data_IF_596526042666
#
_entry.id   IF_596526042666
#
_cell.length_a   1.000
_cell.length_b   1.000
_cell.length_c   1.000
_cell.angle_alpha   90.00
_cell.angle_beta   90.00
_cell.angle_gamma   90.00
#
_symmetry.space_group_name_H-M   'P 1'
#
loop_
_entity.id
_entity.type
_entity.pdbx_description
1 polymer ?
#
# COMPACT_ATOMS: atom_id res chain seq x y z
N UNK A 1 -40.49 -17.54 70.37
CA UNK A 1 -41.19 -17.96 68.83
C UNK A 1 -40.59 -16.60 67.70
N UNK A 2 -39.88 -17.75 67.08
CA UNK A 2 -39.36 -17.28 65.35
C UNK A 2 -38.66 -15.77 65.51
N UNK A 3 -37.62 -15.99 65.24
CA UNK A 3 -36.41 -15.41 64.23
C UNK A 3 -36.57 -14.36 63.15
N UNK A 4 -35.62 -13.38 63.67
CA UNK A 4 -35.11 -12.45 62.25
C UNK A 4 -33.66 -12.62 62.71
N UNK A 5 -32.55 -13.08 62.33
CA UNK A 5 -31.15 -12.74 62.50
C UNK A 5 -30.92 -12.04 60.93
N UNK A 6 -30.41 -10.30 61.29
CA UNK A 6 -29.79 -9.86 60.18
C UNK A 6 -28.75 -10.03 60.50
N UNK A 7 -27.54 -10.54 59.64
CA UNK A 7 -26.55 -11.15 59.40
C UNK A 7 -26.17 -9.85 58.60
N UNK A 8 -25.52 -8.97 59.06
CA UNK A 8 -24.68 -7.92 58.23
C UNK A 8 -23.24 -8.22 57.86
N UNK A 9 -23.11 -9.01 56.37
CA UNK A 9 -21.77 -9.64 56.00
C UNK A 9 -21.03 -8.28 55.55
N UNK A 10 -20.47 -7.69 56.18
CA UNK A 10 -19.01 -6.93 55.44
C UNK A 10 -18.78 -7.41 54.35
N UNK A 11 -18.56 -7.52 53.20
CA UNK A 11 -18.20 -7.77 52.32
C UNK A 11 -17.04 -6.60 52.13
N UNK A 12 -15.75 -6.90 52.65
CA UNK A 12 -14.92 -6.39 52.06
C UNK A 12 -14.42 -7.15 50.53
N UNK A 13 -15.19 -6.15 49.39
CA UNK A 13 -14.55 -6.35 48.46
C UNK A 13 -13.53 -5.45 48.09
N UNK A 14 -12.30 -5.81 48.00
CA UNK A 14 -10.93 -5.64 47.06
C UNK A 14 -11.29 -4.61 46.28
N UNK A 15 -11.84 -3.44 45.75
CA UNK A 15 -11.08 -2.37 45.09
C UNK A 15 -10.16 -2.86 44.51
N UNK A 16 -9.70 -3.66 43.78
CA UNK A 16 -8.60 -3.45 43.11
C UNK A 16 -9.50 -2.86 41.64
N UNK A 17 -10.15 -1.63 41.49
CA UNK A 17 -9.98 -0.69 40.63
C UNK A 17 -9.39 -0.54 39.64
N UNK A 18 -8.92 -1.94 38.93
CA UNK A 18 -7.94 -1.54 37.95
C UNK A 18 -8.01 -0.34 37.15
N UNK A 19 -7.60 0.90 37.45
CA UNK A 19 -7.81 1.82 36.72
C UNK A 19 -6.95 0.94 35.15
N UNK A 20 -8.37 0.83 34.31
CA UNK A 20 -8.15 0.52 33.09
C UNK A 20 -8.18 1.82 32.32
N UNK A 21 -7.00 2.85 32.45
CA UNK A 21 -6.26 3.87 31.69
C UNK A 21 -7.01 3.83 29.98
N UNK A 22 -8.30 4.46 29.60
CA UNK A 22 -8.29 4.77 28.15
C UNK A 22 -6.64 4.38 27.50
N UNK A 23 -6.57 3.06 27.04
CA UNK A 23 -5.47 2.87 26.09
C UNK A 23 -5.59 4.04 25.39
N UNK A 24 -4.53 4.88 24.96
CA UNK A 24 -3.95 5.86 24.06
C UNK A 24 -3.42 5.15 23.10
N UNK A 25 -3.88 5.10 22.07
CA UNK A 25 -2.70 3.97 20.78
C UNK A 25 -0.78 4.40 20.81
N UNK A 26 -0.58 3.77 20.71
CA UNK A 26 1.19 3.60 20.75
C UNK A 26 1.08 3.57 19.15
N UNK A 27 2.26 4.62 18.31
CA UNK A 27 3.02 4.16 17.12
C UNK A 27 5.03 4.25 17.21
N UNK A 28 5.00 3.44 16.23
CA UNK A 28 6.97 3.84 16.25
C UNK A 28 7.38 4.29 15.00
N UNK A 29 8.64 4.33 15.60
CA UNK A 29 9.07 4.90 13.97
C UNK A 29 11.02 4.11 13.62
N UNK A 30 11.03 3.51 13.22
CA UNK A 30 12.06 2.22 12.62
C UNK A 30 13.05 2.54 12.01
N UNK A 31 14.60 2.37 11.99
CA UNK A 31 15.25 2.68 10.83
C UNK A 31 15.61 0.78 10.52
N UNK A 32 14.71 0.96 8.92
CA UNK A 32 15.54 -0.44 8.36
C UNK A 32 17.04 -0.52 7.93
N UNK A 33 17.96 -1.34 8.71
CA UNK A 33 19.28 -1.82 8.64
C UNK A 33 20.58 -0.12 8.93
N UNK A 34 19.45 0.71 9.42
CA UNK A 34 20.48 1.78 10.02
C UNK A 34 20.22 2.23 11.28
N UNK A 35 21.04 2.73 11.87
CA UNK A 35 21.10 3.08 13.65
C UNK A 35 20.97 4.50 14.39
N UNK A 36 21.32 5.63 12.99
CA UNK A 36 21.55 6.64 13.62
C UNK A 36 20.28 7.39 12.53
N UNK A 37 19.58 7.86 13.20
CA UNK A 37 18.48 8.66 12.37
C UNK A 37 19.12 10.23 11.85
N UNK A 38 18.80 10.56 10.79
CA UNK A 38 19.56 11.93 10.29
C UNK A 38 18.06 12.46 9.11
N UNK A 39 17.50 13.26 9.13
CA UNK A 39 16.59 14.11 8.73
C UNK A 39 16.98 14.64 7.65
N UNK A 40 18.56 15.37 7.19
CA UNK A 40 18.86 15.66 5.91
C UNK A 40 19.58 14.21 5.08
N UNK A 41 19.24 13.15 5.33
CA UNK A 41 19.80 12.15 4.49
C UNK A 41 18.54 11.84 3.50
N UNK A 42 18.94 11.65 2.67
CA UNK A 42 17.82 11.40 1.14
C UNK A 42 16.93 10.03 2.17
N UNK A 43 15.69 10.08 2.37
CA UNK A 43 14.72 9.28 3.26
C UNK A 43 13.25 8.40 2.06
N UNK A 44 13.37 6.93 2.55
CA UNK A 44 12.41 6.51 1.57
C UNK A 44 11.41 5.94 3.20
N UNK A 45 10.30 6.72 3.26
CA UNK A 45 9.28 6.50 4.22
C UNK A 45 8.07 4.68 3.64
N UNK A 46 8.08 4.22 4.95
CA UNK A 46 7.07 3.06 4.63
C UNK A 46 6.31 3.55 5.98
N UNK A 47 4.79 3.46 5.54
CA UNK A 47 4.15 3.59 6.40
C UNK A 47 2.99 2.33 6.48
N UNK A 48 2.87 1.48 7.85
CA UNK A 48 2.34 0.69 8.19
C UNK A 48 1.20 1.28 8.44
N UNK A 49 -0.19 1.03 8.34
CA UNK A 49 -1.27 1.19 9.20
C UNK A 49 -1.49 0.01 9.55
N UNK A 50 -3.01 0.25 10.43
CA UNK A 50 -2.81 -1.07 11.43
C UNK A 50 -3.70 -2.06 10.92
N UNK A 51 -3.74 -3.18 11.68
CA UNK A 51 -4.25 -4.76 11.06
C UNK A 51 -5.71 -4.86 12.05
N UNK A 52 -6.52 -4.56 11.41
CA UNK A 52 -7.84 -4.87 12.39
C UNK A 52 -7.92 -6.78 12.36
N UNK A 53 -7.58 -7.08 13.85
CA UNK A 53 -8.04 -8.07 14.07
C UNK A 53 -7.49 -9.68 13.48
N UNK A 54 -7.40 -9.43 12.33
CA UNK A 54 -7.14 -11.26 11.63
C UNK A 54 -6.13 -11.19 10.66
N UNK A 55 -5.22 -10.09 10.12
CA UNK A 55 -4.15 -9.59 8.86
C UNK A 55 -2.73 -9.51 10.11
N UNK A 56 -2.44 -10.58 10.67
CA UNK A 56 -1.64 -10.88 11.95
C UNK A 56 -0.50 -9.61 11.83
N UNK A 57 0.15 -9.54 10.64
CA UNK A 57 1.58 -8.83 10.42
C UNK A 57 1.56 -8.24 9.24
N UNK A 58 0.46 -9.11 7.99
CA UNK A 58 1.03 -9.05 6.82
C UNK A 58 0.90 -7.92 6.12
N UNK A 59 0.61 -7.04 6.29
CA UNK A 59 1.33 -4.96 6.13
C UNK A 59 2.15 -4.85 6.08
N UNK A 60 2.98 -5.48 7.54
CA UNK A 60 3.75 -4.78 7.89
C UNK A 60 4.98 -5.65 7.26
N UNK A 61 5.13 -6.64 7.09
CA UNK A 61 5.69 -7.83 6.20
C UNK A 61 5.88 -7.36 4.55
N UNK A 62 4.80 -6.44 3.91
CA UNK A 62 5.32 -6.36 3.25
C UNK A 62 5.62 -4.93 2.89
N UNK A 63 5.73 -3.87 4.15
CA UNK A 63 6.21 -2.97 3.86
C UNK A 63 7.93 -3.62 4.67
N UNK A 64 8.10 -4.49 5.09
CA UNK A 64 9.77 -4.73 5.32
C UNK A 64 10.25 -5.36 3.84
N UNK A 65 9.56 -6.25 3.02
CA UNK A 65 9.81 -6.58 1.80
C UNK A 65 10.14 -5.22 0.85
N UNK A 66 9.03 -3.91 1.08
CA UNK A 66 9.89 -3.03 0.23
C UNK A 66 11.10 -2.20 0.48
N UNK A 67 11.05 -2.57 2.53
CA UNK A 67 12.08 -1.68 2.69
C UNK A 67 13.24 -2.71 2.10
N UNK A 68 13.52 -3.94 2.04
CA UNK A 68 14.64 -4.61 1.80
C UNK A 68 15.68 -4.02 0.04
N UNK A 69 13.96 -3.82 -0.38
CA UNK A 69 14.57 -3.21 -2.23
C UNK A 69 15.14 -2.32 -2.22
N UNK A 70 15.01 -1.22 -1.32
CA UNK A 70 15.51 0.36 -1.12
C UNK A 70 16.75 -0.13 -0.40
N UNK A 71 17.27 -0.59 0.37
CA UNK A 71 18.57 -1.16 0.81
C UNK A 71 19.42 -1.27 -0.13
N UNK A 72 19.25 -2.45 -1.19
CA UNK A 72 19.82 -3.46 -2.22
C UNK A 72 19.48 -2.31 -3.39
N UNK A 73 18.68 -1.29 -3.57
CA UNK A 73 18.89 -0.92 -4.93
C UNK A 73 19.50 0.62 -4.42
N UNK A 74 19.15 1.17 -3.44
CA UNK A 74 20.22 2.65 -3.02
C UNK A 74 20.48 2.40 -1.47
N UNK A 75 21.45 1.57 -1.22
CA UNK A 75 22.28 0.88 0.23
C UNK A 75 22.57 2.78 1.10
N UNK A 76 23.10 4.15 0.27
CA UNK A 76 23.11 4.67 0.77
C UNK A 76 21.80 5.99 1.65
N UNK A 77 20.67 5.40 1.31
CA UNK A 77 19.52 5.72 1.82
C UNK A 77 19.07 5.72 3.06
N UNK A 78 18.32 6.52 3.79
CA UNK A 78 17.79 6.25 4.82
C UNK A 78 16.86 5.20 4.54
N UNK A 79 15.82 4.26 5.42
CA UNK A 79 14.71 3.74 5.29
C UNK A 79 13.63 3.97 6.50
N UNK A 80 12.70 4.85 6.60
CA UNK A 80 12.22 4.91 8.03
C UNK A 80 10.70 4.62 7.61
N UNK A 81 10.69 3.45 8.82
CA UNK A 81 9.17 2.49 8.82
C UNK A 81 8.36 3.46 10.03
N UNK A 82 7.35 4.08 9.69
CA UNK A 82 6.52 4.69 10.52
C UNK A 82 5.41 3.62 10.93
N UNK A 83 4.84 3.31 11.73
CA UNK A 83 3.51 2.08 12.00
C UNK A 83 2.67 2.08 13.67
N UNK A 84 1.39 1.74 13.63
CA UNK A 84 1.32 1.11 14.59
C UNK A 84 0.59 0.15 14.52
N UNK A 85 1.44 -0.92 14.31
CA UNK A 85 0.84 -2.76 14.03
C UNK A 85 0.14 -3.08 14.44
N UNK A 86 -0.50 -2.89 15.67
CA UNK A 86 -1.54 -3.45 16.60
C UNK A 86 -1.65 -4.79 16.18
N UNK A 87 -0.55 -5.70 15.85
CA UNK A 87 -0.89 -6.95 15.72
C UNK A 87 -1.50 -7.61 17.07
N UNK A 88 -2.12 -8.65 16.67
CA UNK A 88 -3.01 -9.52 17.73
C UNK A 88 -2.50 -10.41 18.70
N UNK A 89 -2.16 -9.81 19.84
CA UNK A 89 -1.18 -10.40 20.57
C UNK A 89 0.13 -10.13 21.11
N UNK A 90 0.66 -9.20 20.09
CA UNK A 90 2.15 -8.94 20.10
C UNK A 90 1.70 -7.23 20.23
N UNK A 91 2.88 -7.04 21.55
CA UNK A 91 3.73 -5.76 21.64
C UNK A 91 3.80 -5.28 20.33
N UNK A 92 3.54 -4.09 20.32
CA UNK A 92 4.28 -2.98 18.84
C UNK A 92 5.68 -3.08 18.53
N UNK A 93 6.58 -3.17 19.69
CA UNK A 93 7.77 -2.69 19.93
C UNK A 93 8.39 -4.60 19.55
N UNK A 94 7.34 -5.63 19.86
CA UNK A 94 8.13 -7.16 19.78
C UNK A 94 7.74 -6.99 18.04
N UNK A 95 6.80 -6.49 17.55
CA UNK A 95 6.73 -6.44 15.80
C UNK A 95 7.91 -5.98 15.11
N UNK A 96 8.74 -4.86 15.38
CA UNK A 96 9.68 -4.37 15.27
C UNK A 96 10.69 -4.55 15.50
N UNK A 97 11.12 -5.56 16.43
CA UNK A 97 12.37 -6.28 16.60
C UNK A 97 12.42 -7.75 15.91
N UNK A 98 11.11 -8.67 15.73
CA UNK A 98 11.05 -9.74 14.87
C UNK A 98 11.84 -9.43 13.51
N UNK A 99 11.59 -8.08 13.13
CA UNK A 99 11.91 -8.16 11.98
C UNK A 99 13.61 -7.26 11.94
N UNK A 100 13.99 -7.09 12.80
CA UNK A 100 15.34 -6.75 13.18
C UNK A 100 15.44 -5.20 12.36
N UNK A 101 14.26 -4.17 13.61
CA UNK A 101 13.90 -3.02 12.78
C UNK A 101 14.55 -1.87 13.91
N UNK A 102 15.74 -1.42 14.17
CA UNK A 102 15.95 -0.53 15.09
C UNK A 102 14.64 0.73 15.58
N UNK A 103 14.00 0.50 16.37
CA UNK A 103 13.29 1.78 16.56
C UNK A 103 14.03 2.92 17.64
N UNK A 104 13.57 3.68 16.77
CA UNK A 104 14.93 5.45 17.62
C UNK A 104 13.42 6.19 18.13
N UNK A 105 11.98 6.06 18.05
CA UNK A 105 11.25 6.56 18.50
C UNK A 105 9.94 6.14 18.65
N UNK A 106 9.54 6.34 20.18
CA UNK A 106 8.15 5.66 20.13
C UNK A 106 7.07 6.74 21.39
N UNK A 107 6.25 6.86 20.80
CA UNK A 107 4.96 7.54 20.69
C UNK A 107 4.02 7.24 21.43
N UNK A 108 3.52 7.36 22.40
CA UNK A 108 2.21 6.79 23.18
C UNK A 108 1.11 7.88 23.38
N UNK A 109 0.80 7.85 21.64
CA UNK A 109 -0.23 8.27 21.39
C UNK A 109 -1.20 7.62 20.33
N UNK A 110 -2.32 8.14 19.20
CA UNK A 110 -2.87 7.36 18.38
C UNK A 110 -2.05 8.04 17.10
N UNK A 111 -2.02 6.95 16.07
CA UNK A 111 -1.11 7.55 15.22
C UNK A 111 -2.33 8.22 14.23
N UNK A 112 -2.44 9.52 14.23
CA UNK A 112 -3.65 9.89 13.42
C UNK A 112 -3.19 10.89 11.85
N UNK A 113 -3.00 11.26 10.96
CA UNK A 113 -3.17 11.92 9.91
C UNK A 113 -2.25 13.37 10.55
N UNK A 114 -2.69 13.68 11.71
CA UNK A 114 -1.44 15.40 12.36
C UNK A 114 -0.21 14.64 12.63
N UNK A 115 -0.09 13.59 13.58
CA UNK A 115 0.80 12.99 13.56
C UNK A 115 2.45 12.43 12.15
N UNK A 116 1.00 11.41 11.50
CA UNK A 116 2.17 11.41 10.35
C UNK A 116 2.55 12.53 9.73
N UNK A 117 1.60 13.78 9.41
CA UNK A 117 2.38 15.13 8.60
C UNK A 117 3.10 15.90 9.89
N UNK A 118 3.03 15.44 10.94
CA UNK A 118 4.31 16.19 12.19
C UNK A 118 5.32 14.94 11.67
N UNK A 119 5.48 14.14 11.54
CA UNK A 119 6.88 13.43 11.60
C UNK A 119 7.61 13.08 9.94
N UNK A 120 6.34 13.29 8.93
CA UNK A 120 7.15 13.56 7.51
C UNK A 120 7.43 15.36 7.59
N UNK A 121 7.13 15.79 8.33
CA UNK A 121 7.80 17.48 8.23
C UNK A 121 9.30 17.61 9.21
N UNK A 122 9.75 16.16 9.88
CA UNK A 122 10.76 16.19 10.40
C UNK A 122 11.91 16.15 9.45
N UNK A 123 11.97 15.48 8.07
CA UNK A 123 12.18 14.69 7.22
C UNK A 123 12.68 16.15 5.99
N UNK A 124 13.96 15.96 5.67
CA UNK A 124 14.35 17.35 4.48
C UNK A 124 14.39 17.07 2.71
N UNK A 125 14.82 15.48 2.67
CA UNK A 125 14.59 15.16 1.51
C UNK A 125 13.88 13.65 1.65
N UNK A 126 12.77 13.75 0.71
CA UNK A 126 11.69 12.56 0.43
C UNK A 126 11.95 12.12 -0.47
N UNK A 127 12.24 10.95 -0.92
CA UNK A 127 12.60 9.79 -2.23
C UNK A 127 11.53 8.99 -2.71
N UNK A 128 10.88 8.53 -1.61
CA UNK A 128 9.52 8.17 -2.03
C UNK A 128 8.47 7.79 -0.41
N UNK A 129 7.36 7.55 -0.44
CA UNK A 129 6.36 7.19 0.11
C UNK A 129 5.61 5.93 -0.24
N UNK A 130 5.50 5.08 0.93
CA UNK A 130 4.93 3.68 0.92
C UNK A 130 4.15 3.57 1.37
N UNK A 131 2.94 2.81 1.70
CA UNK A 131 1.50 2.67 2.41
C UNK A 131 1.42 1.42 2.31
N UNK A 132 1.59 0.69 3.26
CA UNK A 132 0.43 -0.45 3.52
C UNK A 132 -0.38 -0.66 4.75
N UNK A 133 -1.81 -1.31 4.20
CA UNK A 133 -3.06 -1.22 5.20
C UNK A 133 -4.09 -1.06 4.76
N UNK A 134 -5.14 -0.93 5.40
CA UNK A 134 -6.43 -0.84 5.17
C UNK A 134 -6.85 0.88 4.61
N UNK A 135 -7.84 0.61 3.63
CA UNK A 135 -8.30 2.51 3.46
C UNK A 135 -9.88 2.03 3.15
N UNK A 136 -10.41 3.51 2.77
CA UNK A 136 -11.83 3.79 2.53
C UNK A 136 -11.23 4.03 1.11
N UNK A 137 -12.37 4.50 0.07
CA UNK A 137 -11.94 5.08 -0.92
C UNK A 137 -11.63 6.68 -0.58
N UNK A 138 -11.98 7.39 0.39
CA UNK A 138 -11.40 8.79 0.80
C UNK A 138 -10.00 8.82 1.79
N UNK A 139 -10.04 7.85 2.80
CA UNK A 139 -8.90 7.76 3.69
C UNK A 139 -8.13 6.19 3.83
N UNK A 140 -6.94 6.64 4.47
CA UNK A 140 -6.34 5.89 4.90
C UNK A 140 -6.25 5.72 6.11
N UNK A 141 -5.97 3.92 6.85
CA UNK A 141 -5.97 4.03 8.02
C UNK A 141 -4.87 3.68 8.82
N UNK A 142 -4.44 4.68 9.73
CA UNK A 142 -3.56 4.81 10.26
C UNK A 142 -3.16 4.07 11.90
N UNK A 143 -4.34 4.30 12.56
CA UNK A 143 -4.33 3.29 14.10
C UNK A 143 -5.49 2.78 14.30
N UNK A 144 -5.94 2.41 15.85
CA UNK A 144 -6.94 2.32 16.02
C UNK A 144 -7.89 3.77 16.30
N UNK A 145 -9.16 3.33 16.79
CA UNK A 145 -10.29 4.96 16.43
C UNK A 145 -9.90 5.86 15.99
N UNK A 146 -11.00 5.71 15.31
CA UNK A 146 -10.77 7.11 13.91
C UNK A 146 -10.37 7.90 13.02
N UNK A 147 -8.82 6.93 13.30
CA UNK A 147 -7.19 7.32 12.97
C UNK A 147 -7.10 6.96 11.82
N UNK A 148 -7.74 8.25 10.44
CA UNK A 148 -7.76 7.88 9.53
C UNK A 148 -6.72 9.22 9.10
N UNK A 149 -6.30 9.19 7.56
CA UNK A 149 -5.97 10.37 7.04
C UNK A 149 -6.69 10.39 5.69
N UNK A 150 -7.72 11.42 5.55
CA UNK A 150 -7.92 11.82 4.34
C UNK A 150 -7.14 13.19 4.01
N UNK A 151 -7.01 12.73 2.45
CA UNK A 151 -6.06 13.92 1.66
C UNK A 151 -6.43 14.90 1.98
N UNK A 152 -7.68 15.23 1.59
CA UNK A 152 -8.63 16.61 1.20
C UNK A 152 -7.90 17.66 2.80
N UNK A 153 -8.74 16.86 3.39
CA UNK A 153 -8.64 17.65 5.14
C UNK A 153 -6.94 18.22 5.30
N UNK A 154 -6.06 17.56 4.51
CA UNK A 154 -4.64 17.39 4.95
C UNK A 154 -4.00 18.76 3.56
N UNK A 155 -4.76 18.72 3.18
CA UNK A 155 -4.20 19.58 1.61
C UNK A 155 -2.95 20.40 2.32
N UNK A 156 -3.35 21.70 3.36
CA UNK A 156 -2.29 22.36 3.26
C UNK A 156 -0.79 21.86 4.38
N UNK A 157 -1.19 20.49 5.21
CA UNK A 157 0.24 19.89 5.26
C UNK A 157 0.90 19.03 4.21
N UNK A 158 0.61 18.49 3.58
CA UNK A 158 0.23 18.16 2.13
C UNK A 158 1.61 19.48 1.05
N UNK A 159 0.55 20.32 1.18
CA UNK A 159 1.31 21.43 0.05
C UNK A 159 2.81 21.82 0.89
N UNK A 160 2.79 21.88 2.35
CA UNK A 160 4.16 22.21 3.37
C UNK A 160 5.41 20.88 2.92
N UNK A 161 4.63 19.40 2.81
CA UNK A 161 5.84 18.69 2.41
C UNK A 161 6.02 18.41 0.75
N UNK A 162 5.14 19.03 -0.15
CA UNK A 162 5.75 18.81 -1.60
C UNK A 162 7.34 19.34 -1.66
N UNK A 163 7.60 20.73 -1.07
CA UNK A 163 8.78 21.38 -0.83
C UNK A 163 10.28 20.18 -0.72
N UNK A 164 9.23 18.94 0.06
CA UNK A 164 10.45 17.77 0.69
C UNK A 164 11.08 16.58 -0.13
N UNK A 165 9.97 16.78 -1.22
CA UNK A 165 9.73 16.03 -2.07
C UNK A 165 10.88 15.97 -2.99
N UNK A 166 11.87 15.06 -3.67
CA UNK A 166 13.02 14.99 -4.34
C UNK A 166 12.49 14.91 -5.61
N UNK A 167 13.63 15.58 -6.54
CA UNK A 167 13.09 14.88 -8.13
C UNK A 167 12.66 13.67 -8.71
N UNK A 168 11.83 13.40 -9.26
CA UNK A 168 11.30 11.72 -9.37
C UNK A 168 10.67 11.06 -8.12
N UNK A 169 10.55 11.60 -7.38
CA UNK A 169 10.04 10.71 -5.73
C UNK A 169 8.57 10.39 -6.51
N UNK A 170 7.90 9.52 -5.74
CA UNK A 170 6.48 9.37 -6.27
C UNK A 170 6.08 8.30 -4.74
N UNK A 171 4.87 8.05 -5.01
CA UNK A 171 4.23 7.61 -3.59
C UNK A 171 3.11 6.14 -4.10
N UNK A 172 3.61 4.78 -3.27
CA UNK A 172 2.65 3.68 -3.62
C UNK A 172 1.72 3.48 -2.58
N UNK A 173 -0.05 3.26 -2.56
CA UNK A 173 -1.19 3.02 -1.85
C UNK A 173 -1.47 1.53 -1.81
N UNK A 174 -0.94 0.87 -1.01
CA UNK A 174 -1.13 -0.53 -1.24
C UNK A 174 -2.36 -0.92 -0.21
N UNK A 175 -3.41 -0.44 -0.67
CA UNK A 175 -4.70 -0.53 -0.04
C UNK A 175 -5.76 -0.53 -0.76
N UNK A 176 -7.11 -0.89 -0.08
CA UNK A 176 -8.42 -0.97 -0.93
C UNK A 176 -8.54 0.14 -1.31
N UNK A 177 -9.19 0.37 -2.69
CA UNK A 177 -9.74 1.57 -3.36
C UNK A 177 -9.34 2.98 -2.72
N UNK A 178 -8.11 3.02 -2.48
CA UNK A 178 -7.28 4.33 -2.58
C UNK A 178 -7.23 4.50 -3.89
N UNK A 179 -7.55 4.27 -5.41
CA UNK A 179 -7.11 5.11 -6.54
C UNK A 179 -8.37 6.01 -6.69
N UNK A 180 -9.68 5.94 -6.09
CA UNK A 180 -10.33 6.87 -6.93
C UNK A 180 -10.35 7.94 -5.64
N UNK A 181 -10.04 8.48 -4.60
CA UNK A 181 -9.97 9.82 -4.40
C UNK A 181 -8.87 10.14 -3.93
N UNK A 182 -7.94 9.10 -3.34
CA UNK A 182 -6.98 9.42 -2.23
C UNK A 182 -5.63 9.56 -2.95
N UNK A 183 -5.37 8.63 -3.91
CA UNK A 183 -4.00 8.84 -4.86
C UNK A 183 -4.11 9.68 -6.02
N UNK A 184 -5.15 10.04 -6.55
CA UNK A 184 -5.20 11.14 -7.53
C UNK A 184 -4.70 12.49 -6.67
N UNK A 185 -5.45 12.35 -5.19
CA UNK A 185 -5.48 13.91 -4.65
C UNK A 185 -4.09 14.27 -4.46
N UNK A 186 -3.72 13.06 -3.64
CA UNK A 186 -1.79 12.93 -3.22
C UNK A 186 -0.85 13.46 -4.13
N UNK A 187 -1.50 12.88 -5.25
CA UNK A 187 -0.70 13.40 -6.70
C UNK A 187 -0.44 14.73 -7.26
N UNK A 188 -2.37 15.34 -6.56
CA UNK A 188 -2.29 16.60 -6.98
C UNK A 188 -1.40 17.75 -6.36
N UNK A 189 -1.66 17.27 -4.92
CA UNK A 189 -0.95 18.66 -4.12
C UNK A 189 0.73 18.14 -3.59
N UNK A 190 0.89 16.94 -4.17
CA UNK A 190 2.84 16.76 -3.58
C UNK A 190 3.35 16.78 -5.39
N UNK A 191 2.09 17.04 -6.06
CA UNK A 191 3.33 16.68 -7.88
C UNK A 191 3.81 15.41 -7.84
N UNK A 192 3.74 14.74 -7.16
CA UNK A 192 4.26 13.50 -7.61
C UNK A 192 3.56 12.13 -8.33
N UNK A 193 3.94 11.20 -9.15
CA UNK A 193 3.06 9.98 -9.31
C UNK A 193 2.60 9.31 -7.93
N UNK A 194 1.36 8.83 -7.98
CA UNK A 194 1.13 7.72 -6.64
C UNK A 194 0.28 6.98 -7.46
N UNK A 195 0.40 5.67 -7.04
CA UNK A 195 -0.55 4.34 -7.04
C UNK A 195 -1.30 4.17 -6.13
N UNK A 196 -2.71 4.01 -6.68
CA UNK A 196 -3.80 2.88 -6.11
C UNK A 196 -4.23 2.33 -6.28
N UNK A 197 -5.47 1.24 -5.89
CA UNK A 197 -6.01 -0.01 -6.34
C UNK A 197 -7.54 0.50 -6.59
N UNK A 198 -7.97 0.50 -8.06
CA UNK A 198 -9.46 0.37 -7.82
C UNK A 198 -10.19 -0.32 -7.58
N UNK A 199 -9.80 -1.60 -6.97
CA UNK A 199 -10.60 -3.15 -6.24
C UNK A 199 -9.80 -2.82 -4.85
N UNK A 200 -10.11 -4.74 -4.38
CA UNK A 200 -9.79 -4.74 -3.32
C UNK A 200 -8.13 -4.60 -3.47
N UNK A 201 -7.24 -4.80 -2.26
CA UNK A 201 -5.83 -5.31 -2.40
C UNK A 201 -5.87 -6.71 -1.70
N UNK A 202 -4.92 -7.91 -2.02
CA UNK A 202 -4.71 -8.66 -1.25
C UNK A 202 -3.21 -8.82 -1.21
N UNK A 203 -3.05 -9.44 -0.09
CA UNK A 203 -1.80 -10.37 -0.29
C UNK A 203 -1.47 -11.36 -0.99
N UNK A 204 0.11 -11.24 -1.36
CA UNK A 204 0.58 -12.02 -2.13
C UNK A 204 2.08 -13.23 -1.89
N UNK A 205 1.90 -13.88 -2.00
CA UNK A 205 3.53 -14.82 -1.35
C UNK A 205 3.81 -15.97 -2.24
N UNK A 206 5.12 -15.72 -2.24
CA UNK A 206 6.32 -16.07 -3.21
C UNK A 206 6.35 -17.86 -2.43
N UNK A 207 6.12 -18.49 -4.00
CA UNK A 207 6.21 -20.36 -4.07
C UNK A 207 7.47 -20.74 -5.07
N UNK A 208 7.17 -22.17 -4.99
CA UNK A 208 8.80 -22.98 -4.76
C UNK A 208 8.70 -22.67 -6.49
N UNK A 209 7.70 -22.24 -7.21
CA UNK A 209 8.52 -21.89 -8.69
C UNK A 209 8.76 -20.57 -9.03
N UNK A 210 8.95 -19.70 -7.98
CA UNK A 210 9.27 -18.62 -8.37
C UNK A 210 8.29 -17.52 -8.47
N UNK A 211 7.27 -17.88 -8.61
CA UNK A 211 5.73 -16.60 -8.53
C UNK A 211 5.48 -16.66 -7.84
N UNK A 212 4.34 -15.18 -7.53
CA UNK A 212 3.59 -14.71 -6.14
C UNK A 212 2.24 -15.26 -6.49
N UNK A 213 1.37 -16.00 -5.50
CA UNK A 213 0.17 -15.99 -5.82
C UNK A 213 0.12 -15.29 -4.38
N UNK A 214 -1.91 -15.34 -4.84
CA UNK A 214 -2.68 -14.84 -3.41
C UNK A 214 -2.82 -16.23 -2.67
N UNK A 215 -4.00 -15.98 -1.54
CA UNK A 215 -4.62 -16.81 -0.92
C UNK A 215 -5.10 -17.88 -1.64
N UNK A 216 -6.05 -17.56 -2.36
CA UNK A 216 -7.27 -18.31 -3.21
C UNK A 216 -5.89 -19.49 -3.87
N UNK A 217 -5.05 -19.15 -4.02
CA UNK A 217 -4.00 -20.11 -5.34
C UNK A 217 -2.95 -20.55 -5.02
N UNK A 218 -2.33 -20.01 -3.66
CA UNK A 218 -1.13 -20.79 -3.12
C UNK A 218 -1.43 -22.04 -2.41
N UNK A 219 -0.46 -22.92 -1.92
CA UNK A 219 -1.02 -23.84 -1.20
C UNK A 219 0.64 -24.51 -0.51
N UNK A 220 0.25 -24.29 1.01
CA UNK A 220 1.21 -24.60 2.07
C UNK A 220 2.39 -25.73 1.81
N UNK A 221 2.30 -26.75 0.88
CA UNK A 221 3.26 -27.79 0.60
C UNK A 221 4.18 -26.79 -0.33
N UNK A 222 3.91 -25.89 -1.45
CA UNK A 222 4.75 -25.23 -2.23
C UNK A 222 5.51 -23.51 -1.29
N UNK A 223 5.45 -23.29 -0.19
CA UNK A 223 5.72 -21.90 0.67
C UNK A 223 7.58 -22.73 0.51
N UNK A 224 8.24 -21.63 0.25
CA UNK A 224 9.33 -21.51 0.30
C UNK A 224 9.68 -20.68 1.44
N UNK A 225 11.13 -21.41 2.16
CA UNK A 225 11.47 -20.44 3.37
C UNK A 225 12.67 -19.98 3.06
N UNK A 226 13.34 -19.24 1.70
CA UNK A 226 14.19 -18.59 1.24
C UNK A 226 13.44 -17.66 0.12
N UNK A 227 13.44 -16.86 0.27
CA UNK A 227 13.36 -15.87 -1.44
C UNK A 227 14.55 -15.30 -1.99
N UNK A 228 14.96 -16.36 -3.27
CA UNK A 228 15.52 -15.97 -4.46
C UNK A 228 15.71 -15.26 -5.64
N UNK A 229 14.08 -15.41 -5.72
CA UNK A 229 13.87 -14.64 -6.90
C UNK A 229 13.77 -13.44 -7.06
N UNK A 230 13.25 -12.52 -5.70
CA UNK A 230 12.97 -10.97 -5.43
C UNK A 230 13.77 -10.18 -4.95
N UNK A 231 14.89 -10.36 -4.59
CA UNK A 231 15.93 -9.87 -4.40
C UNK A 231 17.59 -10.41 -5.05
N UNK A 232 18.30 -9.51 -4.80
CA UNK A 232 19.79 -9.72 -5.05
C UNK A 232 20.50 -11.07 -4.32
N UNK A 233 19.95 -11.02 -3.28
CA UNK A 233 20.55 -11.86 -1.99
C UNK A 233 19.52 -12.82 -2.32
N UNK A 234 19.70 -13.94 -1.26
CA UNK A 234 19.16 -15.41 -0.90
C UNK A 234 18.59 -15.02 0.32
N UNK A 235 17.39 -14.23 0.60
CA UNK A 235 16.77 -13.89 2.03
C UNK A 235 15.95 -14.83 2.09
N UNK A 236 15.87 -14.83 3.91
CA UNK A 236 14.73 -15.79 4.46
C UNK A 236 13.16 -15.32 4.62
N UNK A 237 12.67 -16.18 4.63
CA UNK A 237 10.90 -15.75 4.55
C UNK A 237 10.32 -15.30 5.76
N UNK A 238 11.50 -15.65 7.09
CA UNK A 238 11.19 -15.20 8.40
C UNK A 238 11.48 -14.29 8.63
N UNK A 239 12.22 -13.58 7.67
CA UNK A 239 12.09 -11.84 7.60
C UNK A 239 11.07 -10.92 7.20
N UNK A 240 9.56 -11.60 6.90
CA UNK A 240 8.82 -11.36 6.15
C UNK A 240 8.87 -10.51 4.56
N UNK A 241 10.29 -11.42 4.16
CA UNK A 241 10.33 -11.21 2.80
C UNK A 241 9.97 -11.90 1.64
N UNK A 242 8.60 -12.69 2.17
CA UNK A 242 7.72 -13.76 1.07
C UNK A 242 6.84 -12.80 0.88
N UNK A 243 6.34 -11.71 1.47
CA UNK A 243 4.79 -11.22 1.10
C UNK A 243 5.07 -9.72 0.43
N UNK A 244 3.95 -10.26 -0.22
CA UNK A 244 3.85 -8.48 -0.62
C UNK A 244 2.68 -8.00 -1.07
N UNK A 245 2.05 -6.76 -1.74
CA UNK A 245 0.54 -6.25 -2.05
C UNK A 245 0.75 -6.29 -3.25
N UNK A 246 -0.57 -6.64 -3.73
CA UNK A 246 -1.19 -6.19 -5.36
C UNK A 246 -2.71 -6.07 -5.19
N UNK A 247 -2.87 -5.07 -6.31
CA UNK A 247 -4.74 -5.02 -6.41
C UNK A 247 -5.25 -6.27 -6.64
N UNK A 248 -6.25 -6.75 -6.76
CA UNK A 248 -7.24 -7.96 -6.68
C UNK A 248 -7.78 -7.60 -8.52
N UNK A 249 -7.61 -8.88 -8.86
CA UNK A 249 -8.38 -8.88 -10.15
C UNK A 249 -9.73 -8.84 -9.76
N UNK A 250 -10.18 -9.49 -8.71
CA UNK A 250 -12.00 -8.89 -8.48
C UNK A 250 -12.00 -7.59 -7.59
N UNK A 251 -13.12 -7.40 -8.07
CA UNK A 251 -14.26 -5.89 -7.27
C UNK A 251 -14.01 -6.12 -5.90
N UNK A 252 -14.35 -4.83 -5.55
CA UNK A 252 -13.98 -4.44 -3.61
C UNK A 252 -15.41 -4.84 -3.32
N UNK A 253 -15.42 -6.02 -2.32
CA UNK A 253 -16.69 -6.24 -1.67
C UNK A 253 -16.28 -6.56 -0.25
N UNK A 254 -16.53 -5.60 0.63
CA UNK A 254 -16.29 -5.50 1.97
C UNK A 254 -17.07 -4.72 2.78
N UNK A 255 -16.43 -3.95 3.72
CA UNK A 255 -17.11 -2.98 4.93
C UNK A 255 -18.12 -1.94 4.24
N UNK A 256 -17.41 -1.29 2.79
CA UNK A 256 -17.75 0.14 2.65
C UNK A 256 -19.26 -0.54 1.18
N UNK A 257 -18.63 -1.50 0.71
CA UNK A 257 -20.09 -2.43 -0.07
C UNK A 257 -19.27 -3.15 -1.04
N UNK A 258 -20.49 -2.96 -2.58
CA UNK A 258 -20.31 -3.96 -3.90
C UNK A 258 -19.93 -2.86 -4.48
N UNK A 259 -18.47 -2.83 -5.14
CA UNK A 259 -18.45 -2.49 -6.64
C UNK A 259 -18.45 -2.96 -8.04
N UNK A 260 -19.07 -3.43 -8.06
CA UNK A 260 -19.61 -4.39 -9.27
C UNK A 260 -19.57 -4.51 -10.59
N UNK A 261 -19.66 -2.62 -10.68
CA UNK A 261 -19.71 -1.94 -11.95
C UNK A 261 -18.65 -1.69 -12.27
N UNK A 262 -16.89 -2.10 -11.61
CA UNK A 262 -15.66 -2.10 -12.84
C UNK A 262 -14.75 -1.80 -11.63
N UNK A 263 -13.66 -2.09 -12.42
CA UNK A 263 -12.13 -1.65 -11.50
C UNK A 263 -10.97 -1.78 -12.39
N UNK A 264 -10.11 -2.42 -11.53
CA UNK A 264 -8.42 -2.30 -12.60
C UNK A 264 -7.85 -3.55 -11.71
N UNK A 265 -7.17 -4.60 -12.50
CA UNK A 265 -6.63 -5.43 -11.60
C UNK A 265 -5.20 -4.99 -11.18
N UNK A 266 -4.96 -3.77 -11.19
CA UNK A 266 -3.35 -3.40 -10.95
C UNK A 266 -3.54 -2.15 -9.78
N UNK A 267 -2.36 -1.80 -9.35
CA UNK A 267 -2.37 -0.55 -8.93
C UNK A 267 -1.77 0.10 -9.95
N UNK A 268 -2.60 1.35 -9.92
CA UNK A 268 -2.69 2.23 -11.64
C UNK A 268 -1.38 3.80 -10.66
N UNK A 269 -1.28 3.98 -11.32
CA UNK A 269 -0.66 5.25 -11.27
C UNK A 269 -1.55 6.52 -11.77
N UNK A 270 -1.54 7.88 -11.18
CA UNK A 270 -1.60 9.01 -11.51
C UNK A 270 -0.70 10.06 -11.30
N UNK A 271 -1.20 11.14 -12.12
CA UNK A 271 -0.29 11.79 -12.33
C UNK A 271 -0.99 13.25 -12.14
N UNK A 272 -1.71 13.58 -10.74
CA UNK A 272 -2.79 14.47 -11.26
C UNK A 272 -2.22 16.49 -11.18
N UNK A 273 -1.72 16.33 -11.84
CA UNK A 273 -0.30 17.59 -11.99
C UNK A 273 -0.01 18.36 -13.28
N UNK A 274 -0.02 19.22 -13.57
CA UNK A 274 -0.15 20.16 -14.92
C UNK A 274 1.78 19.72 -15.57
N UNK A 275 2.53 20.12 -14.51
CA UNK A 275 3.93 20.54 -15.45
C UNK A 275 4.59 19.04 -15.15
N UNK A 276 4.62 18.32 -16.31
CA UNK A 276 5.59 16.71 -16.39
C UNK A 276 6.52 16.96 -17.49
N UNK A 277 6.46 18.07 -17.89
CA UNK A 277 8.00 18.64 -18.98
C UNK A 277 9.56 17.74 -19.05
N UNK A 278 9.69 17.70 -17.31
CA UNK A 278 10.87 16.42 -17.76
C UNK A 278 10.55 14.98 -17.22
N UNK A 279 9.17 14.45 -17.67
CA UNK A 279 9.13 13.17 -17.48
C UNK A 279 9.13 12.75 -15.69
N UNK A 280 8.82 13.45 -15.02
CA UNK A 280 9.27 12.91 -13.07
C UNK A 280 8.32 12.27 -13.22
N UNK A 281 6.63 12.03 -13.80
CA UNK A 281 6.06 10.88 -13.51
C UNK A 281 6.36 9.87 -14.32
N UNK A 282 6.55 9.15 -15.07
CA UNK A 282 6.70 8.37 -16.05
C UNK A 282 8.44 8.18 -15.34
N UNK A 283 9.82 8.81 -14.81
CA UNK A 283 10.78 8.45 -13.68
C UNK A 283 10.03 7.73 -12.81
N UNK A 284 9.45 8.78 -11.72
CA UNK A 284 9.03 8.40 -9.98
C UNK A 284 8.03 7.17 -10.86
N UNK A 285 7.31 6.72 -11.64
CA UNK A 285 6.63 5.18 -11.82
C UNK A 285 7.52 4.33 -12.27
N UNK A 286 8.51 4.84 -12.79
CA UNK A 286 9.54 3.55 -13.07
C UNK A 286 10.79 3.11 -11.88
N UNK A 287 10.86 4.21 -11.36
CA UNK A 287 11.69 4.22 -9.33
C UNK A 287 10.98 3.66 -9.02
N UNK A 288 9.65 3.75 -8.87
CA UNK A 288 8.82 2.76 -7.82
C UNK A 288 8.88 1.21 -8.28
N UNK A 289 9.27 0.84 -9.84
CA UNK A 289 9.10 -0.87 -9.80
C UNK A 289 10.74 -1.03 -9.52
N UNK A 290 11.37 -0.23 -9.46
CA UNK A 290 12.90 -0.65 -8.91
C UNK A 290 12.87 -1.37 -7.46
N UNK A 291 12.23 -1.33 -7.20
CA UNK A 291 11.96 -1.07 -5.39
C UNK A 291 11.19 -2.35 -4.95
N UNK A 292 10.04 -2.88 -6.11
CA UNK A 292 8.87 -3.43 -5.67
C UNK A 292 9.86 -4.94 -5.68
N UNK A 293 9.04 -5.75 -4.66
CA UNK A 293 9.56 -7.36 -4.63
C UNK A 293 8.90 -7.92 -5.87
N UNK A 294 9.61 -8.74 -6.96
CA UNK A 294 8.78 -8.48 -7.83
C UNK A 294 9.46 -10.28 -8.21
N UNK A 295 8.85 -10.49 -9.51
CA UNK A 295 9.97 -11.90 -10.32
C UNK A 295 10.98 -12.12 -10.44
N UNK A 296 11.64 -10.91 -10.18
CA UNK A 296 12.76 -11.25 -10.32
C UNK A 296 13.84 -9.35 -9.91
N UNK A 297 14.35 -9.32 -9.13
CA UNK A 297 15.26 -7.84 -8.81
C UNK A 297 15.46 -7.48 -10.04
N UNK A 298 15.47 -5.44 -9.43
CA UNK A 298 16.00 -4.67 -10.01
C UNK A 298 16.94 -3.78 -10.32
N UNK A 299 17.60 -3.16 -10.73
CA UNK A 299 18.85 -2.25 -9.88
C UNK A 299 18.48 -1.07 -11.13
N UNK A 300 19.20 0.01 -11.21
CA UNK A 300 19.26 0.83 -12.38
C UNK A 300 20.22 1.06 -13.66
N UNK A 301 20.68 -0.52 -13.49
CA UNK A 301 21.45 -1.51 -14.52
C UNK A 301 20.89 -2.42 -14.98
N UNK A 302 19.94 -2.79 -14.62
CA UNK A 302 18.63 -3.75 -15.04
C UNK A 302 18.51 -3.22 -16.70
N UNK A 303 18.32 -4.68 -17.29
CA UNK A 303 17.74 -4.90 -18.99
C UNK A 303 16.58 -3.78 -19.26
N UNK A 304 16.12 -3.78 -20.36
CA UNK A 304 14.74 -3.47 -20.62
C UNK A 304 14.48 -4.58 -20.40
N UNK A 305 15.12 -5.33 -21.02
CA UNK A 305 13.70 -7.08 -20.52
C UNK A 305 13.70 -7.39 -19.70
N UNK A 306 14.42 -7.05 -18.49
CA UNK A 306 14.15 -7.47 -17.11
C UNK A 306 13.21 -6.38 -16.56
N UNK A 307 13.02 -5.12 -17.07
CA UNK A 307 11.91 -3.67 -16.48
C UNK A 307 10.73 -4.59 -16.88
N UNK A 308 10.69 -5.15 -18.38
CA UNK A 308 9.64 -5.69 -18.63
C UNK A 308 8.48 -6.41 -17.93
N UNK A 309 9.63 -7.48 -17.67
CA UNK A 309 9.35 -8.86 -16.90
C UNK A 309 8.59 -8.25 -15.74
N UNK A 310 9.12 -7.60 -14.77
CA UNK A 310 8.50 -6.74 -13.42
C UNK A 310 7.39 -5.49 -13.61
N UNK A 311 7.30 -4.74 -14.79
CA UNK A 311 6.39 -3.80 -15.24
C UNK A 311 5.15 -4.81 -15.19
N UNK A 312 5.03 -6.08 -16.21
CA UNK A 312 4.29 -7.38 -16.48
C UNK A 312 3.95 -8.28 -15.23
N UNK A 313 4.58 -7.95 -14.47
CA UNK A 313 4.22 -8.20 -12.87
C UNK A 313 3.40 -7.29 -12.45
N UNK A 314 3.69 -5.82 -12.24
CA UNK A 314 2.80 -4.92 -12.04
C UNK A 314 1.59 -5.11 -12.51
N UNK A 315 1.21 -4.93 -13.77
CA UNK A 315 0.04 -5.08 -14.66
C UNK A 315 -0.84 -5.85 -14.57
N UNK A 316 -0.43 -7.28 -14.43
CA UNK A 316 -0.99 -8.83 -14.63
C UNK A 316 -1.40 -9.51 -13.01
N UNK A 317 -2.45 -9.73 -13.00
CA UNK A 317 -2.44 -10.55 -11.91
C UNK A 317 -2.34 -12.01 -11.88
N UNK A 318 -1.12 -12.55 -11.31
CA UNK A 318 -1.16 -14.20 -11.21
C UNK A 318 -2.59 -15.33 -10.54
N UNK A 319 -2.44 -15.89 -11.19
CA UNK A 319 -3.35 -17.12 -10.82
C UNK A 319 -2.95 -18.52 -10.95
N UNK A 320 -3.19 -19.15 -10.41
CA UNK A 320 -2.90 -21.08 -10.53
C UNK A 320 -3.12 -21.41 -11.66
N UNK A 321 -4.41 -21.13 -12.88
CA UNK A 321 -4.13 -20.73 -14.04
C UNK A 321 -3.23 -20.23 -14.76
N UNK A 322 -1.63 -20.57 -15.07
CA UNK A 322 -0.68 -19.79 -15.74
C UNK A 322 -1.16 -18.99 -16.93
N UNK A 323 -2.35 -19.84 -17.70
CA UNK A 323 -2.52 -18.80 -19.39
C UNK A 323 -3.24 -17.55 -18.49
N UNK A 324 -3.83 -17.09 -17.62
CA UNK A 324 -4.39 -16.04 -17.53
C UNK A 324 -3.46 -15.15 -17.27
N UNK A 325 -1.82 -15.29 -16.36
CA UNK A 325 -1.04 -14.13 -16.73
C UNK A 325 -0.57 -14.29 -18.08
N UNK A 326 -0.36 -15.55 -18.64
CA UNK A 326 0.88 -15.41 -20.03
C UNK A 326 -0.38 -14.06 -21.20
N UNK A 327 -1.85 -15.07 -21.05
CA UNK A 327 -2.97 -13.75 -21.90
C UNK A 327 -2.59 -12.71 -21.70
N UNK A 328 -2.32 -12.35 -20.80
CA UNK A 328 -2.49 -10.66 -19.96
C UNK A 328 -1.12 -10.12 -20.57
N UNK A 329 -0.17 -10.94 -20.53
CA UNK A 329 0.90 -10.13 -20.91
C UNK A 329 1.30 -10.01 -22.46
N UNK A 330 0.58 -11.32 -23.01
CA UNK A 330 0.42 -11.33 -24.43
C UNK A 330 -0.38 -9.86 -25.23
N UNK A 331 -1.76 -9.84 -24.52
CA UNK A 331 -3.04 -9.20 -24.78
C UNK A 331 -1.99 -7.55 -25.06
N UNK A 332 -1.46 -7.21 -23.59
CA UNK A 332 -0.89 -5.98 -23.30
C UNK A 332 -0.04 -5.87 -24.35
N UNK A 333 1.20 -6.80 -24.69
CA UNK A 333 2.23 -6.44 -25.90
C UNK A 333 1.49 -6.18 -27.69
N UNK A 334 0.27 -7.07 -27.38
CA UNK A 334 -0.16 -7.00 -28.76
C UNK A 334 -1.16 -5.74 -28.94
N UNK A 335 -1.64 -5.20 -27.87
CA UNK A 335 -2.28 -3.62 -27.80
C UNK A 335 -1.14 -2.61 -28.46
N UNK A 336 0.17 -2.80 -27.44
CA UNK A 336 1.41 -1.53 -27.82
C UNK A 336 2.15 -2.22 -29.39
N UNK A 337 1.54 -3.07 -29.85
CA UNK A 337 2.44 -3.40 -31.31
C UNK A 337 1.68 -2.74 -32.38
N UNK A 338 0.10 -3.13 -31.96
CA UNK A 338 -0.71 -2.35 -33.01
C UNK A 338 -0.83 -1.18 -32.79
N UNK A 339 -0.70 -0.47 -31.57
CA UNK A 339 -0.87 0.94 -31.52
C UNK A 339 -1.60 1.63 -31.40
N UNK A 340 -3.04 0.28 -31.01
CA UNK A 340 -4.40 0.88 -30.41
C UNK A 340 -4.93 0.74 -29.04
N UNK A 341 -3.60 0.70 -28.34
CA UNK A 341 -3.66 0.47 -26.89
C UNK A 341 -4.82 -0.60 -26.28
N UNK A 342 -5.62 -1.54 -27.05
CA UNK A 342 -6.93 -1.78 -26.42
C UNK A 342 -6.66 -3.25 -26.37
N UNK A 343 -7.09 -3.26 -24.69
CA UNK A 343 -6.69 -4.52 -23.85
C UNK A 343 -7.59 -4.75 -22.45
N UNK A 344 -8.36 -5.76 -22.19
CA UNK A 344 -8.52 -5.81 -21.08
C UNK A 344 -8.08 -6.53 -20.28
N UNK A 345 -8.34 -6.14 -19.06
CA UNK A 345 -6.98 -6.83 -17.99
C UNK A 345 -7.50 -7.30 -16.96
N UNK A 346 -8.65 -6.64 -16.98
CA UNK A 346 -9.99 -6.79 -15.71
C UNK A 346 -11.10 -8.07 -16.11
N UNK A 347 -11.08 -8.91 -15.65
CA UNK A 347 -12.25 -10.05 -15.80
C UNK A 347 -13.95 -8.84 -16.21
N UNK A 348 -13.79 -8.12 -15.24
CA UNK A 348 -15.81 -7.31 -15.37
C UNK A 348 -15.30 -5.66 -16.67
N UNK A 349 -16.04 -5.17 -16.42
CA UNK A 349 -16.26 -3.65 -16.66
C UNK A 349 -14.44 -2.79 -16.33
N UNK A 350 -13.75 -2.48 -17.12
CA UNK A 350 -12.34 -1.95 -16.98
C UNK A 350 -12.68 -0.45 -16.85
N UNK A 351 -12.12 -0.08 -15.86
CA UNK A 351 -12.66 1.70 -15.68
C UNK A 351 -11.95 2.19 -16.55
N UNK A 352 -12.79 3.58 -17.34
CA UNK A 352 -11.87 4.47 -18.55
C UNK A 352 -10.84 5.56 -17.36
N UNK A 353 -9.64 5.35 -17.45
CA UNK A 353 -9.35 6.09 -16.63
C UNK A 353 -7.96 6.90 -17.61
N UNK A 354 -7.84 7.80 -17.02
CA UNK A 354 -6.07 8.29 -17.49
C UNK A 354 -4.88 8.79 -16.11
N UNK A 355 -4.01 9.93 -17.01
CA UNK A 355 -2.83 9.85 -15.11
C UNK A 355 -3.70 10.87 -14.19
N UNK A 356 -4.89 11.73 -14.79
CA UNK A 356 -5.66 12.56 -13.69
C UNK A 356 -6.51 11.67 -12.61
N UNK A 357 -6.87 10.72 -13.01
CA UNK A 357 -8.42 10.32 -12.54
C UNK A 357 -9.30 9.13 -13.37
N UNK A 358 -10.32 8.46 -13.30
CA UNK A 358 -11.00 7.44 -13.34
C UNK A 358 -12.33 8.51 -13.60
N UNK A 359 -13.09 7.59 -14.82
CA UNK A 359 -14.48 8.08 -14.67
C UNK A 359 -15.40 7.17 -13.83
N UNK A 360 -15.13 7.10 -12.94
CA UNK A 360 -15.83 6.48 -11.51
C UNK A 360 -16.24 7.10 -10.45
N UNK A 361 -17.58 7.43 -9.86
CA UNK A 361 -17.91 7.51 -8.46
C UNK A 361 -18.52 6.71 -7.79
N UNK A 362 -17.84 6.79 -6.30
CA UNK A 362 -18.04 6.08 -5.30
C UNK A 362 -19.79 7.15 -4.61
N UNK A 363 -20.74 6.34 -4.58
CA UNK A 363 -22.26 6.79 -4.26
C UNK A 363 -22.25 5.98 -2.93
N UNK A 364 -22.54 6.65 -2.12
CA UNK A 364 -23.01 5.92 -0.92
C UNK A 364 -24.28 6.69 0.05
N UNK A 365 -25.01 5.56 0.43
CA UNK A 365 -26.23 5.95 1.16
C UNK A 365 -25.85 6.22 2.56
N UNK A 366 -26.62 7.15 3.05
CA UNK A 366 -26.09 7.98 4.37
C UNK A 366 -26.76 7.24 5.48
N UNK A 367 -26.10 7.38 6.43
CA UNK A 367 -26.41 6.47 7.73
C UNK A 367 -27.86 7.23 8.17
N UNK A 368 -28.91 6.22 9.13
CA UNK A 368 -29.62 6.97 9.27
C UNK A 368 -29.19 8.23 11.06
N UNK A 369 -28.47 8.02 11.35
CA UNK A 369 -28.08 8.59 12.59
C UNK A 369 -26.23 8.08 12.57
N UNK A 370 -26.36 9.74 12.53
CA UNK A 370 -24.54 10.18 12.53
C UNK A 370 -24.20 10.24 11.42
N UNK A 371 -22.89 10.47 11.44
CA UNK A 371 -22.06 11.19 10.68
C UNK A 371 -21.93 10.26 9.39
N UNK A 372 -21.30 10.30 7.99
CA UNK A 372 -20.97 9.51 7.19
C UNK A 372 -21.71 8.78 6.10
N UNK A 373 -20.98 7.72 5.70
CA UNK A 373 -21.70 7.00 5.08
C UNK A 373 -22.31 5.45 5.50
N UNK A 374 -23.52 4.73 5.04
CA UNK A 374 -23.74 3.87 5.72
C UNK A 374 -22.83 2.49 5.16
N UNK A 375 -22.53 1.52 6.19
CA UNK A 375 -21.74 0.24 6.21
C UNK A 375 -22.77 -0.64 4.86
N UNK A 376 -21.75 -0.82 3.79
CA UNK A 376 -22.23 -1.65 2.84
C UNK A 376 -23.13 -0.81 1.87
N UNK A 377 -23.16 0.32 2.21
CA UNK A 377 -23.84 1.27 1.74
C UNK A 377 -23.89 1.83 0.44
N UNK A 378 -22.16 1.69 0.05
CA UNK A 378 -21.93 2.24 -1.32
C UNK A 378 -21.39 1.17 -2.53
N UNK A 379 -21.88 2.19 -3.62
CA UNK A 379 -21.46 1.27 -5.10
C UNK A 379 -20.72 2.17 -5.85
N UNK A 380 -20.55 1.81 -6.72
CA UNK A 380 -19.69 2.84 -7.87
C UNK A 380 -20.82 2.76 -8.94
N UNK A 381 -20.49 4.20 -9.64
CA UNK A 381 -21.65 4.31 -11.03
C UNK A 381 -20.07 4.41 -11.61
N UNK A 382 -20.72 4.09 -12.86
CA UNK A 382 -19.42 4.42 -13.75
C UNK A 382 -19.93 4.18 -15.11
N UNK A 383 -19.32 4.25 -16.25
CA UNK A 383 -19.54 4.10 -18.00
C UNK A 383 -18.85 2.49 -17.96
N UNK A 384 -19.88 1.85 -19.09
CA UNK A 384 -19.34 0.70 -19.68
C UNK A 384 -18.17 0.96 -20.73
N UNK A 385 -16.92 0.62 -20.60
CA UNK A 385 -15.51 1.02 -21.37
C UNK A 385 -15.50 -0.18 -22.25
N UNK A 386 -15.92 0.01 -23.65
CA UNK A 386 -15.90 -0.75 -24.65
C UNK A 386 -14.22 -1.09 -25.27
N UNK A 387 -13.57 -0.11 -24.90
CA UNK A 387 -11.78 0.58 -25.86
C UNK A 387 -11.45 0.08 -24.45
N UNK A 388 -11.23 -0.60 -23.28
CA UNK A 388 -10.13 -0.54 -22.54
C UNK A 388 -8.34 -0.38 -22.84
N UNK A 389 -8.01 1.02 -22.85
CA UNK A 389 -6.67 0.86 -23.13
C UNK A 389 -5.59 1.63 -21.84
N UNK A 390 -5.99 0.94 -20.54
CA UNK A 390 -5.67 1.78 -19.39
C UNK A 390 -4.45 1.07 -18.89
N UNK A 391 -4.75 -0.25 -19.30
CA UNK A 391 -3.04 -0.95 -19.07
C UNK A 391 -1.95 -1.14 -19.90
N UNK A 392 -1.72 -0.97 -21.30
CA UNK A 392 -1.43 -0.48 -22.23
C UNK A 392 -0.61 0.72 -22.09
N UNK A 393 -1.37 2.02 -21.97
CA UNK A 393 -0.56 3.50 -21.73
C UNK A 393 0.29 2.76 -20.36
N UNK A 394 -0.27 2.15 -19.23
CA UNK A 394 0.53 1.90 -17.96
C UNK A 394 1.82 1.63 -18.46
N UNK A 395 1.71 0.81 -19.31
CA UNK A 395 3.25 -0.33 -19.37
C UNK A 395 4.28 0.68 -20.28
N UNK A 396 3.36 1.30 -21.17
CA UNK A 396 4.23 2.31 -22.16
C UNK A 396 4.75 3.55 -21.19
N UNK A 397 3.97 4.21 -20.24
CA UNK A 397 4.74 5.33 -19.32
C UNK A 397 6.10 4.79 -18.25
N UNK A 398 5.36 3.12 -17.98
CA UNK A 398 6.90 2.24 -17.52
C UNK A 398 8.07 2.38 -18.07
N UNK A 399 7.66 2.26 -19.22
CA UNK A 399 9.24 1.81 -20.41
C UNK A 399 9.37 3.47 -20.98
N UNK A 400 8.71 4.05 -20.87
CA UNK A 400 9.42 5.84 -21.19
C UNK A 400 10.30 5.95 -20.06
N UNK A 401 9.69 5.87 -19.02
CA UNK A 401 10.33 6.27 -17.72
C UNK A 401 11.44 5.68 -16.89
N UNK A 402 11.86 4.26 -17.76
CA UNK A 402 12.89 3.25 -17.27
C UNK A 402 13.94 3.68 -17.98
N UNK A 403 13.56 3.91 -19.43
CA UNK A 403 14.56 4.35 -20.40
C UNK A 403 15.00 6.06 -20.24
N UNK A 404 14.39 6.77 -19.75
CA UNK A 404 14.09 8.14 -19.35
C UNK A 404 15.52 8.11 -17.71
N UNK A 405 15.75 6.97 -17.16
CA UNK A 405 16.28 6.97 -15.81
C UNK A 405 17.91 6.20 -16.35
N UNK A 406 17.76 5.89 -17.76
CA UNK A 406 19.27 5.46 -17.97
C UNK A 406 20.06 6.23 -18.58
N UNK A 407 19.71 7.30 -19.56
CA UNK A 407 20.09 8.90 -19.76
C UNK A 407 20.66 9.62 -18.58
#
# INVERSE_FOLDING_TARGET
MKKLIFLVIFLHFNLNSAFAGLYKGEYSLGLFKDSIFNASKITHVIIVGSAAKEDSDQFFQAGVARAFRYKEVNPLDQVVIMSSPEVRRTEDAEVFNEFNIFVFKTVKDTFTGDKLMKELNELEKIASIDFFGHSSPWGLKLGKTDAAFDPTEFTQSLTKLKSKMLPNSYMTISSCNSGFYIAPEISRVLEIPVSGSLTSSVFERIESDGAWYKEDDWTKDNYVEVNNNSYNEDVSCALGLCWRMKASRFNYSSYWGQFKEGGLSFYKFFCNFENNSDGRCEKGMAKSLLTFPSVRPLTNKSTTEDFKAVAFDWICSTANDKTYFKNCVAGVASAIARGDLVFQTHPGNELICDFKSCKATVVCKKKIFGSGPRPGGCNLQTEVNNTPTTAAREMLSLLKGFNALKK
#
